data_IF_290452191048
#
_entry.id   IF_290452191048
#
_cell.length_a   1.000
_cell.length_b   1.000
_cell.length_c   1.000
_cell.angle_alpha   90.00
_cell.angle_beta   90.00
_cell.angle_gamma   90.00
#
_symmetry.space_group_name_H-M   'P 1'
#
loop_
_entity.id
_entity.type
_entity.pdbx_description
1 polymer ?
#
# COMPACT_ATOMS: atom_id res chain seq x y z
N UNK A 1 -21.58 -24.98 -17.29
CA UNK A 1 -21.80 -23.11 -16.13
C UNK A 1 -20.12 -23.19 -16.12
N UNK A 2 -19.66 -22.10 -16.28
CA UNK A 2 -18.09 -21.58 -15.89
C UNK A 2 -17.82 -21.35 -14.62
N UNK A 3 -17.73 -21.30 -14.05
CA UNK A 3 -17.31 -20.71 -12.70
C UNK A 3 -16.19 -19.90 -13.11
N UNK A 4 -16.08 -18.69 -12.42
CA UNK A 4 -14.98 -17.55 -12.63
C UNK A 4 -14.39 -17.78 -11.39
N UNK A 5 -13.23 -18.34 -11.42
CA UNK A 5 -12.33 -18.50 -10.64
C UNK A 5 -11.52 -17.45 -10.24
N UNK A 6 -12.13 -16.08 -9.35
CA UNK A 6 -11.76 -14.80 -8.91
C UNK A 6 -10.38 -15.76 -7.75
N UNK A 7 -9.13 -14.89 -8.06
CA UNK A 7 -7.90 -15.16 -7.36
C UNK A 7 -8.32 -14.69 -6.26
N UNK A 8 -7.66 -15.45 -4.98
CA UNK A 8 -7.86 -15.30 -3.44
C UNK A 8 -7.49 -14.09 -2.81
N UNK A 9 -8.28 -13.39 -1.96
CA UNK A 9 -7.42 -12.35 -1.06
C UNK A 9 -6.77 -12.47 -0.90
N UNK A 10 -6.19 -13.49 -0.12
CA UNK A 10 -5.01 -13.94 1.13
C UNK A 10 -4.77 -15.36 0.73
N UNK A 11 -3.49 -15.88 0.97
CA UNK A 11 -3.24 -17.10 0.68
C UNK A 11 -2.00 -17.63 1.85
N UNK A 12 -2.59 -18.68 2.87
CA UNK A 12 -1.48 -19.35 3.23
C UNK A 12 -0.69 -20.16 2.93
N UNK A 13 0.95 -19.56 2.62
CA UNK A 13 2.09 -20.78 2.10
C UNK A 13 2.68 -21.55 3.38
N UNK A 14 2.04 -21.36 4.39
CA UNK A 14 3.30 -21.92 5.47
C UNK A 14 2.19 -21.56 6.81
N UNK A 15 2.42 -22.50 7.82
CA UNK A 15 1.42 -22.95 8.89
C UNK A 15 0.13 -23.15 8.95
N UNK A 16 -0.54 -23.39 9.95
CA UNK A 16 -2.30 -23.76 10.70
C UNK A 16 -2.55 -22.89 11.59
N UNK A 17 -2.83 -21.33 10.91
CA UNK A 17 -3.73 -20.36 11.81
C UNK A 17 -5.10 -21.46 12.41
N UNK A 18 -5.55 -20.54 13.30
CA UNK A 18 -6.82 -20.70 13.56
C UNK A 18 -7.66 -20.23 12.91
N UNK A 19 -9.12 -20.93 13.27
CA UNK A 19 -10.21 -19.99 12.17
C UNK A 19 -9.99 -18.50 12.94
N UNK A 20 -10.39 -18.14 14.20
CA UNK A 20 -10.22 -16.74 14.32
C UNK A 20 -9.11 -16.09 13.80
N UNK A 21 -7.97 -16.62 14.02
CA UNK A 21 -6.67 -16.01 13.01
C UNK A 21 -6.51 -15.81 11.70
N UNK A 22 -7.44 -16.52 10.94
CA UNK A 22 -7.85 -16.45 9.88
C UNK A 22 -8.71 -15.08 9.64
N UNK A 23 -9.64 -15.03 10.45
CA UNK A 23 -10.88 -14.23 10.01
C UNK A 23 -9.87 -12.83 10.43
N UNK A 24 -9.31 -12.75 11.64
CA UNK A 24 -8.60 -11.37 12.10
C UNK A 24 -7.70 -10.74 10.87
N UNK A 25 -7.18 -11.66 10.17
CA UNK A 25 -6.04 -11.28 8.87
C UNK A 25 -7.21 -11.08 7.63
N UNK A 26 -8.22 -11.81 7.42
CA UNK A 26 -8.97 -11.55 6.18
C UNK A 26 -9.65 -10.08 6.70
N UNK A 27 -10.01 -9.54 7.99
CA UNK A 27 -10.77 -8.18 8.11
C UNK A 27 -9.43 -7.33 8.36
N UNK A 28 -8.25 -7.52 8.41
CA UNK A 28 -7.16 -6.06 8.41
C UNK A 28 -7.41 -5.87 6.90
N UNK A 29 -6.48 -7.22 6.07
CA UNK A 29 -6.91 -7.04 4.90
C UNK A 29 -7.62 -6.65 3.69
N UNK A 30 -9.05 -6.76 4.26
CA UNK A 30 -10.55 -5.99 3.64
C UNK A 30 -10.39 -4.61 4.25
N UNK A 31 -9.87 -4.34 5.39
CA UNK A 31 -9.87 -2.94 5.96
C UNK A 31 -8.35 -2.28 5.06
N UNK A 32 -7.65 -2.93 4.81
CA UNK A 32 -6.87 -2.22 4.06
C UNK A 32 -6.75 -1.70 2.40
N UNK A 33 -7.51 -2.67 2.11
CA UNK A 33 -8.30 -2.88 0.40
C UNK A 33 -8.69 -1.57 0.00
N UNK A 34 -9.92 -1.34 1.37
CA UNK A 34 -10.55 -0.23 1.09
C UNK A 34 -10.19 1.07 0.61
N UNK A 35 -10.62 1.82 -0.49
CA UNK A 35 -9.41 2.91 -1.28
C UNK A 35 -10.25 4.22 -0.28
N UNK A 36 -10.02 4.13 0.42
CA UNK A 36 -9.79 5.72 1.69
C UNK A 36 -9.74 7.13 0.56
N UNK A 37 -10.91 8.12 0.47
CA UNK A 37 -10.59 9.13 -0.18
C UNK A 37 -9.40 9.70 -0.09
N UNK A 38 -8.39 9.70 -1.09
CA UNK A 38 -6.93 11.03 -0.89
C UNK A 38 -7.02 11.99 -0.29
N UNK A 39 -7.48 12.59 0.80
CA UNK A 39 -7.07 13.84 1.37
C UNK A 39 -6.05 13.85 0.77
N UNK A 40 -5.45 14.42 0.05
CA UNK A 40 -4.15 15.14 -0.75
C UNK A 40 -3.71 16.11 0.70
N UNK A 41 -2.46 15.94 1.31
CA UNK A 41 -2.16 16.58 2.46
C UNK A 41 -1.73 18.44 1.46
N UNK A 42 -2.19 19.31 2.21
CA UNK A 42 -1.58 20.21 1.60
C UNK A 42 0.11 20.55 1.41
N UNK A 43 0.67 20.99 0.59
CA UNK A 43 2.10 21.20 1.01
C UNK A 43 2.12 22.44 1.60
N UNK A 44 2.22 22.22 3.30
CA UNK A 44 2.50 23.87 4.40
C UNK A 44 3.99 24.05 4.11
N UNK A 45 4.40 25.14 2.71
CA UNK A 45 5.22 26.02 3.13
C UNK A 45 6.42 25.63 1.88
N UNK A 46 6.95 26.85 1.61
CA UNK A 46 8.17 26.77 0.85
C UNK A 46 9.09 26.07 0.64
N UNK A 47 9.60 25.43 2.17
CA UNK A 47 10.57 24.53 2.22
C UNK A 47 10.09 22.98 1.53
N UNK A 48 8.81 22.42 1.36
CA UNK A 48 8.41 22.04 0.52
C UNK A 48 8.13 22.11 -1.32
N UNK A 49 8.18 23.19 -1.70
CA UNK A 49 8.62 23.69 -3.07
C UNK A 49 9.59 23.66 -3.42
N UNK A 50 10.14 24.01 -2.53
CA UNK A 50 12.22 24.06 -2.81
C UNK A 50 12.54 22.44 -3.00
N UNK A 51 12.37 21.64 -2.27
CA UNK A 51 12.60 20.58 -1.92
C UNK A 51 12.14 19.34 -3.57
N UNK A 52 11.09 19.74 -4.37
CA UNK A 52 10.48 19.27 -5.38
C UNK A 52 11.50 19.66 -6.37
N UNK A 53 11.48 21.04 -6.93
CA UNK A 53 12.47 21.83 -7.67
C UNK A 53 13.99 20.90 -7.29
N UNK A 54 13.94 20.74 -6.53
CA UNK A 54 15.26 19.78 -6.55
C UNK A 54 16.20 18.59 -6.51
N UNK A 55 15.14 17.77 -7.12
CA UNK A 55 15.34 16.48 -7.10
C UNK A 55 15.88 15.64 -7.99
N UNK A 56 16.99 14.88 -7.67
CA UNK A 56 17.94 13.91 -8.50
C UNK A 56 17.23 12.51 -8.94
N UNK A 57 17.75 11.87 -10.13
CA UNK A 57 17.51 10.66 -10.30
C UNK A 57 17.28 9.65 -9.07
N UNK A 58 15.71 8.50 -8.92
CA UNK A 58 15.74 7.76 -8.13
C UNK A 58 16.45 6.85 -8.13
N UNK A 59 17.54 6.43 -7.41
CA UNK A 59 17.88 5.52 -7.19
C UNK A 59 17.60 4.20 -6.42
N UNK A 60 17.65 3.10 -7.29
CA UNK A 60 17.03 1.72 -7.21
C UNK A 60 17.73 0.77 -5.79
N UNK A 61 17.64 0.56 -4.72
CA UNK A 61 18.32 -0.02 -3.89
C UNK A 61 17.42 0.02 -2.63
N UNK A 62 17.82 -0.78 -1.15
CA UNK A 62 16.84 -0.70 -0.39
C UNK A 62 16.50 0.28 0.56
N UNK A 63 15.47 0.57 0.32
CA UNK A 63 14.83 1.79 1.03
C UNK A 63 14.50 2.86 0.20
N UNK A 64 14.65 2.59 -1.77
CA UNK A 64 14.40 3.61 -2.48
C UNK A 64 13.30 3.59 -2.72
N UNK A 65 12.62 2.90 -2.81
CA UNK A 65 11.17 2.71 -2.76
C UNK A 65 10.18 3.45 -1.78
N UNK A 66 10.80 4.03 -0.61
CA UNK A 66 10.04 4.92 -0.51
C UNK A 66 9.40 6.01 -0.75
N UNK A 67 10.49 6.56 -2.07
CA UNK A 67 9.77 8.08 -2.95
C UNK A 67 9.13 7.69 -3.46
N UNK A 68 8.93 6.56 -3.78
CA UNK A 68 7.52 6.37 -4.72
C UNK A 68 6.32 5.99 -4.32
N UNK A 69 5.64 6.69 -2.86
CA UNK A 69 5.08 7.18 -2.67
C UNK A 69 4.36 8.19 -2.20
N UNK A 70 5.48 9.56 -2.73
CA UNK A 70 5.31 10.78 -2.71
C UNK A 70 4.33 11.38 -4.06
N UNK A 71 3.23 11.81 -3.67
CA UNK A 71 2.38 12.57 -4.67
C UNK A 71 3.48 13.55 -6.13
N UNK A 72 3.20 12.95 -7.57
CA UNK A 72 2.92 13.86 -8.30
C UNK A 72 1.68 14.86 -7.73
#
# INVERSE_FOLDING_TARGET
MTEQTQPPLLQVVRGEPSAEELAALTVVVAALSQRRPRRRPTPVGVWAERADVLRRPLLAGPGGWRASGRAS
#
